data_IF_700221887685
#
_entry.id   IF_700221887685
#
_cell.length_a   1.000
_cell.length_b   1.000
_cell.length_c   1.000
_cell.angle_alpha   90.00
_cell.angle_beta   90.00
_cell.angle_gamma   90.00
#
_symmetry.space_group_name_H-M   'P 1'
#
loop_
_entity.id
_entity.type
_entity.pdbx_description
1 polymer ?
#
# COMPACT_ATOMS: atom_id res chain seq x y z
N UNK A 1 -39.96 21.02 -94.61
CA UNK A 1 -38.88 20.40 -94.45
C UNK A 1 -37.72 21.15 -93.76
N UNK A 2 -37.79 20.96 -92.19
CA UNK A 2 -36.78 21.63 -91.45
C UNK A 2 -35.41 20.67 -91.54
N UNK A 3 -34.21 21.03 -92.11
CA UNK A 3 -33.12 20.63 -92.56
C UNK A 3 -32.41 20.64 -90.78
N UNK A 4 -32.69 19.34 -90.25
CA UNK A 4 -32.00 18.90 -89.01
C UNK A 4 -30.39 18.79 -90.05
N UNK A 5 -29.59 19.97 -89.29
CA UNK A 5 -28.11 20.01 -89.86
C UNK A 5 -27.64 18.79 -88.51
N UNK A 6 -27.50 17.61 -89.41
CA UNK A 6 -26.51 16.63 -88.69
C UNK A 6 -25.12 17.71 -88.55
N UNK A 7 -24.70 18.68 -87.91
CA UNK A 7 -23.36 18.84 -87.40
C UNK A 7 -22.55 17.72 -87.12
N UNK A 8 -21.62 17.44 -88.10
CA UNK A 8 -20.89 16.76 -88.21
C UNK A 8 -19.62 16.65 -87.19
N UNK A 9 -19.83 16.38 -85.46
CA UNK A 9 -18.27 16.99 -85.04
C UNK A 9 -17.64 15.70 -84.71
N UNK A 10 -16.15 16.30 -84.73
CA UNK A 10 -15.15 15.85 -84.42
C UNK A 10 -14.92 15.02 -82.75
N UNK A 11 -15.69 14.05 -82.73
CA UNK A 11 -15.69 13.68 -81.04
C UNK A 11 -14.68 12.92 -80.52
N UNK A 12 -14.08 12.00 -81.57
CA UNK A 12 -12.73 11.33 -80.60
C UNK A 12 -11.86 12.38 -80.75
N UNK A 13 -11.54 13.31 -82.21
CA UNK A 13 -10.44 14.41 -81.41
C UNK A 13 -10.49 15.10 -80.26
N UNK A 14 -11.83 15.54 -80.06
CA UNK A 14 -12.24 16.20 -78.61
C UNK A 14 -12.23 15.67 -77.72
N UNK A 15 -12.30 14.65 -77.48
CA UNK A 15 -12.57 13.29 -76.41
C UNK A 15 -10.75 12.68 -76.19
N UNK A 16 -10.07 12.90 -77.29
CA UNK A 16 -8.62 12.49 -76.54
C UNK A 16 -8.15 14.15 -76.29
N UNK A 17 -8.62 14.76 -76.95
CA UNK A 17 -7.83 15.95 -76.21
C UNK A 17 -8.22 16.65 -74.78
N UNK A 18 -9.24 16.56 -74.41
CA UNK A 18 -10.46 16.28 -73.15
C UNK A 18 -8.77 15.59 -71.97
N UNK A 19 -9.19 13.99 -72.56
CA UNK A 19 -8.75 13.29 -72.02
C UNK A 19 -7.25 13.40 -71.65
N UNK A 20 -6.50 13.92 -72.73
CA UNK A 20 -5.15 14.66 -72.91
C UNK A 20 -4.71 15.82 -71.62
N UNK A 21 -5.60 16.51 -71.53
CA UNK A 21 -6.13 17.85 -70.59
C UNK A 21 -6.11 16.77 -69.51
N UNK A 22 -6.77 16.16 -68.96
CA UNK A 22 -7.20 15.44 -67.75
C UNK A 22 -6.03 14.75 -67.24
N UNK A 23 -5.05 14.10 -68.07
CA UNK A 23 -3.95 13.43 -67.86
C UNK A 23 -2.36 14.47 -67.47
N UNK A 24 -2.32 15.69 -68.13
CA UNK A 24 -1.44 17.08 -68.23
C UNK A 24 -1.84 17.26 -66.41
N UNK A 25 -3.17 17.31 -66.10
CA UNK A 25 -3.54 18.23 -64.59
C UNK A 25 -3.13 16.78 -63.68
N UNK A 26 -3.67 15.78 -63.73
CA UNK A 26 -3.14 14.56 -62.94
C UNK A 26 -1.45 14.38 -62.71
N UNK A 27 -0.66 14.44 -63.85
CA UNK A 27 0.67 14.63 -63.77
C UNK A 27 0.98 15.93 -63.51
N UNK A 28 0.44 16.65 -62.66
CA UNK A 28 0.74 18.50 -61.88
C UNK A 28 1.30 19.60 -62.77
N UNK A 29 0.65 19.16 -64.19
CA UNK A 29 1.09 20.23 -65.30
C UNK A 29 0.78 21.59 -64.88
N UNK A 30 -0.36 21.97 -64.21
CA UNK A 30 -0.39 23.18 -63.38
C UNK A 30 0.86 23.85 -62.85
N UNK A 31 1.90 22.95 -62.10
CA UNK A 31 3.04 23.39 -61.27
C UNK A 31 4.17 23.64 -62.17
N UNK A 32 4.25 22.24 -63.27
CA UNK A 32 5.70 22.40 -63.71
C UNK A 32 5.38 22.33 -65.56
N UNK A 33 4.40 22.61 -65.98
CA UNK A 33 4.15 23.04 -67.23
C UNK A 33 3.10 23.87 -67.76
N UNK A 34 2.16 25.22 -66.68
CA UNK A 34 1.34 25.70 -67.11
C UNK A 34 1.03 26.15 -68.12
N UNK A 35 2.48 26.09 -69.16
CA UNK A 35 2.13 26.95 -70.50
C UNK A 35 1.68 26.67 -71.71
N UNK A 36 1.97 24.89 -71.32
CA UNK A 36 1.46 24.07 -72.64
C UNK A 36 0.31 23.35 -72.26
N UNK A 37 -0.20 23.65 -71.07
CA UNK A 37 -1.39 23.42 -70.27
C UNK A 37 -2.57 24.14 -70.77
N UNK A 38 -2.44 25.55 -70.57
CA UNK A 38 -2.87 26.83 -71.05
C UNK A 38 -3.39 26.56 -72.32
N UNK A 39 -2.39 26.39 -73.18
CA UNK A 39 -2.18 26.63 -74.78
C UNK A 39 -2.90 25.45 -75.05
N UNK A 40 -3.17 23.88 -74.27
CA UNK A 40 -3.99 23.13 -74.98
C UNK A 40 -5.47 23.54 -74.52
N UNK A 41 -5.75 24.08 -73.35
CA UNK A 41 -7.07 24.27 -72.83
C UNK A 41 -7.62 25.44 -73.68
N UNK A 42 -6.64 26.29 -74.24
CA UNK A 42 -7.17 27.77 -75.17
C UNK A 42 -7.27 27.11 -76.38
N UNK A 43 -6.88 25.84 -77.01
CA UNK A 43 -6.95 25.84 -78.34
C UNK A 43 -8.11 24.27 -78.53
N UNK A 44 -8.44 23.71 -77.22
CA UNK A 44 -9.73 23.17 -77.51
C UNK A 44 -10.55 24.11 -77.21
N UNK A 45 -10.65 25.38 -76.63
CA UNK A 45 -12.12 26.53 -76.42
C UNK A 45 -11.62 26.75 -77.86
N UNK A 46 -10.62 27.00 -78.44
CA UNK A 46 -11.46 27.49 -80.76
C UNK A 46 -11.30 26.43 -81.25
N UNK A 47 -11.47 25.21 -80.65
CA UNK A 47 -12.08 23.99 -81.32
C UNK A 47 -13.66 24.46 -81.36
N UNK A 48 -14.28 24.53 -79.91
CA UNK A 48 -15.66 24.72 -79.98
C UNK A 48 -15.68 25.82 -81.12
N UNK A 49 -15.20 27.13 -80.82
CA UNK A 49 -15.80 28.25 -81.55
C UNK A 49 -15.80 27.60 -82.79
N UNK A 50 -14.73 27.05 -83.41
CA UNK A 50 -14.57 26.75 -85.21
C UNK A 50 -16.23 25.51 -85.34
N UNK A 51 -16.98 25.17 -84.42
CA UNK A 51 -17.82 23.89 -84.18
C UNK A 51 -19.17 25.27 -84.45
N UNK A 52 -19.66 26.44 -83.24
CA UNK A 52 -20.32 27.37 -83.34
C UNK A 52 -20.44 27.82 -84.71
N UNK A 53 -18.89 27.88 -85.54
CA UNK A 53 -19.12 28.51 -87.10
C UNK A 53 -19.54 27.64 -88.14
N UNK A 54 -19.89 26.16 -87.58
CA UNK A 54 -20.13 25.49 -88.70
C UNK A 54 -18.56 24.74 -89.19
N UNK A 55 -17.45 25.17 -88.87
CA UNK A 55 -15.86 24.49 -89.13
C UNK A 55 -15.67 23.27 -88.43
N UNK A 56 -16.15 22.36 -89.59
CA UNK A 56 -15.52 21.02 -88.82
C UNK A 56 -14.43 20.64 -88.98
N UNK A 57 -13.57 21.32 -90.33
CA UNK A 57 -11.86 20.93 -90.58
C UNK A 57 -11.38 21.26 -89.48
N UNK A 58 -11.30 23.05 -89.38
CA UNK A 58 -11.32 24.05 -88.37
C UNK A 58 -11.59 23.22 -86.43
N UNK A 59 -12.47 23.19 -86.53
CA UNK A 59 -12.67 22.40 -84.93
C UNK A 59 -12.00 21.32 -84.82
N UNK A 60 -11.32 20.48 -85.78
CA UNK A 60 -10.68 19.17 -85.65
C UNK A 60 -9.47 19.39 -85.88
N UNK A 61 -8.66 20.37 -86.40
CA UNK A 61 -7.39 20.96 -86.43
C UNK A 61 -7.30 21.30 -84.69
N UNK A 62 -8.16 21.90 -84.53
CA UNK A 62 -7.66 22.34 -83.13
C UNK A 62 -8.07 21.79 -82.06
N UNK A 63 -8.26 21.02 -82.27
CA UNK A 63 -8.72 19.06 -81.08
C UNK A 63 -7.25 18.60 -81.33
N UNK A 64 -6.63 18.64 -82.56
CA UNK A 64 -5.20 17.99 -82.28
C UNK A 64 -4.36 18.88 -81.88
N UNK A 65 -4.06 20.23 -82.23
CA UNK A 65 -3.36 20.88 -81.56
C UNK A 65 -3.44 20.65 -79.67
N UNK A 66 -4.38 21.20 -79.40
CA UNK A 66 -4.83 21.12 -78.02
C UNK A 66 -4.15 19.34 -77.57
N UNK A 67 -4.39 18.51 -78.27
CA UNK A 67 -3.99 17.00 -77.59
C UNK A 67 -2.30 17.07 -77.44
N UNK A 68 -1.94 18.03 -78.70
CA UNK A 68 -0.13 17.55 -78.56
C UNK A 68 0.40 18.75 -77.86
N UNK A 69 0.06 19.50 -77.45
CA UNK A 69 -0.18 20.65 -76.76
C UNK A 69 -0.30 20.29 -74.96
N UNK A 70 -1.26 19.40 -74.72
CA UNK A 70 -1.83 18.60 -73.64
C UNK A 70 -0.37 17.23 -73.67
N UNK A 71 -0.03 16.55 -74.58
CA UNK A 71 1.45 15.27 -74.54
C UNK A 71 2.85 16.01 -74.05
N UNK A 72 2.92 17.70 -74.62
CA UNK A 72 3.86 18.08 -74.41
C UNK A 72 3.73 18.47 -72.96
N UNK A 73 2.64 19.01 -72.26
CA UNK A 73 2.83 19.16 -71.09
C UNK A 73 3.12 18.10 -70.20
N UNK A 74 1.99 16.82 -70.45
CA UNK A 74 2.62 15.48 -69.27
C UNK A 74 4.19 15.32 -69.61
N UNK A 75 4.74 15.32 -70.89
CA UNK A 75 5.87 14.96 -71.25
C UNK A 75 6.81 15.60 -70.29
N UNK A 76 6.84 17.19 -69.96
CA UNK A 76 7.82 18.21 -69.53
C UNK A 76 7.58 18.01 -67.85
N UNK A 77 6.29 17.51 -67.65
CA UNK A 77 5.64 17.65 -66.31
C UNK A 77 6.19 16.21 -65.23
N UNK A 78 5.87 14.89 -65.74
CA UNK A 78 5.64 13.64 -65.50
C UNK A 78 6.83 13.41 -64.97
N UNK A 79 8.19 13.53 -65.33
CA UNK A 79 9.65 13.32 -64.56
C UNK A 79 9.36 13.96 -62.96
N UNK A 80 9.27 15.27 -62.89
CA UNK A 80 9.15 16.34 -62.14
C UNK A 80 7.98 15.75 -60.67
N UNK A 81 6.81 15.51 -61.70
CA UNK A 81 5.60 14.99 -60.42
C UNK A 81 6.22 13.78 -59.97
N UNK A 82 6.71 12.71 -60.81
CA UNK A 82 7.48 11.71 -59.91
C UNK A 82 8.43 11.68 -59.02
N UNK A 83 9.45 12.31 -58.98
CA UNK A 83 10.13 12.37 -58.21
C UNK A 83 9.40 13.42 -56.92
N UNK A 84 8.91 14.78 -57.34
CA UNK A 84 8.10 15.48 -55.90
C UNK A 84 7.26 14.05 -55.09
N UNK A 85 6.63 13.46 -55.64
CA UNK A 85 5.33 12.59 -55.04
C UNK A 85 6.32 11.69 -54.40
N UNK A 86 7.54 10.83 -55.02
CA UNK A 86 8.08 10.08 -54.36
C UNK A 86 9.21 10.54 -53.29
N UNK A 87 9.37 11.72 -53.12
CA UNK A 87 10.12 12.77 -52.14
C UNK A 87 8.95 12.91 -50.95
N UNK A 88 7.67 13.38 -51.37
CA UNK A 88 6.35 13.40 -50.59
C UNK A 88 6.39 12.08 -49.26
N UNK A 89 6.09 10.91 -50.58
CA UNK A 89 6.00 10.04 -49.89
C UNK A 89 6.82 10.16 -48.68
N UNK A 90 8.12 9.55 -49.09
CA UNK A 90 9.36 8.96 -48.30
C UNK A 90 8.80 9.92 -46.99
N UNK A 91 8.73 11.37 -47.19
CA UNK A 91 8.92 12.44 -45.41
C UNK A 91 7.59 11.75 -44.87
N UNK A 92 6.33 12.20 -45.61
CA UNK A 92 4.90 11.76 -45.02
C UNK A 92 5.49 10.15 -44.16
N UNK A 93 5.79 8.95 -44.62
CA UNK A 93 6.16 7.90 -44.05
C UNK A 93 7.30 8.27 -42.94
N UNK A 94 8.13 8.59 -43.29
CA UNK A 94 9.21 8.88 -42.34
C UNK A 94 8.15 9.90 -40.87
N UNK A 95 7.57 10.75 -41.11
CA UNK A 95 6.73 11.35 -40.07
C UNK A 95 5.58 10.38 -39.65
N UNK A 96 5.10 9.58 -40.15
CA UNK A 96 4.55 8.20 -39.59
C UNK A 96 5.28 7.22 -38.85
N UNK A 97 6.16 6.90 -39.13
CA UNK A 97 7.35 6.37 -38.82
C UNK A 97 7.62 7.03 -37.15
N UNK A 98 8.14 8.33 -37.07
CA UNK A 98 8.31 9.39 -35.72
C UNK A 98 7.10 8.73 -34.81
N UNK A 99 6.28 8.64 -35.51
CA UNK A 99 4.57 8.29 -34.06
C UNK A 99 4.36 6.90 -34.29
N UNK A 100 5.27 6.28 -34.58
CA UNK A 100 4.93 5.02 -34.21
C UNK A 100 4.41 4.27 -34.99
N UNK A 101 3.78 4.24 -36.23
CA UNK A 101 2.72 4.03 -36.75
C UNK A 101 2.79 2.97 -36.63
N UNK A 102 3.75 1.81 -36.91
CA UNK A 102 3.74 0.76 -37.29
C UNK A 102 3.49 -0.39 -36.05
N UNK A 103 3.39 0.09 -35.11
CA UNK A 103 2.24 -0.25 -33.92
C UNK A 103 1.27 0.00 -33.63
N UNK A 104 0.78 0.98 -34.47
CA UNK A 104 -0.86 1.77 -33.92
C UNK A 104 -1.46 1.70 -35.79
N UNK A 105 -0.58 1.67 -36.65
CA UNK A 105 -1.52 1.62 -37.61
C UNK A 105 -0.74 0.58 -38.45
N UNK A 106 -0.36 -0.66 -38.79
CA UNK A 106 0.50 -1.94 -39.54
C UNK A 106 0.33 -1.79 -40.58
N UNK A 107 -1.35 -2.33 -40.97
CA UNK A 107 -1.85 -2.46 -42.70
C UNK A 107 -1.14 -0.93 -42.96
N UNK A 108 -1.55 -0.05 -42.93
CA UNK A 108 -1.35 1.50 -43.86
C UNK A 108 0.18 2.02 -44.01
N UNK A 109 0.99 1.63 -42.67
CA UNK A 109 1.88 1.99 -42.29
C UNK A 109 2.98 1.23 -43.36
N UNK A 110 2.87 -0.24 -43.65
CA UNK A 110 3.09 -1.56 -44.37
C UNK A 110 2.60 -1.35 -45.70
N UNK A 111 1.28 -1.00 -46.10
CA UNK A 111 1.18 -0.94 -47.15
C UNK A 111 2.25 0.59 -47.77
N UNK A 112 2.06 1.50 -47.02
CA UNK A 112 2.53 2.91 -47.25
C UNK A 112 4.43 2.36 -47.79
N UNK A 113 4.99 1.69 -47.62
CA UNK A 113 6.46 1.49 -47.34
C UNK A 113 6.46 0.67 -48.52
N UNK A 114 5.74 -0.45 -48.90
CA UNK A 114 5.33 -1.08 -49.78
C UNK A 114 5.35 -0.44 -51.28
N UNK A 115 4.64 0.18 -51.12
CA UNK A 115 4.17 1.76 -52.27
C UNK A 115 5.68 2.34 -52.58
N UNK A 116 6.06 2.65 -51.90
CA UNK A 116 7.16 3.66 -51.76
C UNK A 116 8.43 2.62 -52.80
N UNK A 117 8.57 1.57 -52.48
CA UNK A 117 9.70 -0.24 -52.97
C UNK A 117 9.04 0.42 -54.10
N UNK A 118 7.83 -0.12 -54.62
CA UNK A 118 7.25 0.24 -55.88
C UNK A 118 7.34 1.25 -56.59
N UNK A 119 7.11 2.37 -55.95
CA UNK A 119 7.46 3.36 -56.68
C UNK A 119 8.51 3.59 -57.59
N UNK A 120 9.85 3.11 -56.47
CA UNK A 120 10.97 3.14 -56.87
C UNK A 120 11.77 2.24 -57.89
N UNK A 121 11.49 1.48 -57.90
CA UNK A 121 11.11 0.21 -58.68
C UNK A 121 11.01 0.71 -60.35
N UNK A 122 9.47 1.05 -60.54
CA UNK A 122 9.11 1.86 -61.50
C UNK A 122 9.68 3.14 -62.04
N UNK A 123 10.04 4.16 -61.46
CA UNK A 123 11.16 5.18 -61.43
C UNK A 123 12.41 4.36 -62.17
N UNK A 124 12.90 3.44 -61.67
CA UNK A 124 14.33 2.61 -62.21
C UNK A 124 14.29 2.49 -63.30
N UNK A 125 12.95 1.83 -63.85
CA UNK A 125 12.54 0.97 -64.86
C UNK A 125 12.11 2.16 -65.90
N UNK A 126 12.11 3.91 -65.88
CA UNK A 126 11.79 4.44 -66.18
C UNK A 126 9.94 4.60 -66.63
N UNK A 127 9.52 3.99 -65.55
CA UNK A 127 7.72 3.72 -65.95
C UNK A 127 7.61 5.21 -64.95
N UNK A 128 7.23 5.89 -65.11
CA UNK A 128 7.09 7.42 -64.74
C UNK A 128 5.68 7.20 -64.31
N UNK A 129 5.01 7.05 -64.86
CA UNK A 129 3.32 7.07 -64.90
C UNK A 129 2.93 6.62 -63.75
N UNK A 130 3.61 4.76 -63.45
CA UNK A 130 3.12 4.16 -62.45
C UNK A 130 3.80 4.66 -61.38
N UNK A 131 5.38 4.96 -61.07
CA UNK A 131 5.53 5.38 -59.97
C UNK A 131 5.01 7.01 -59.50
N UNK A 132 4.65 7.48 -59.92
CA UNK A 132 3.95 8.42 -59.88
C UNK A 132 2.68 8.33 -59.24
N UNK A 133 1.81 7.24 -59.90
CA UNK A 133 0.94 7.04 -58.93
C UNK A 133 0.91 6.06 -57.67
N UNK A 134 2.04 5.60 -57.70
CA UNK A 134 2.36 4.38 -56.55
C UNK A 134 3.17 5.55 -55.47
N UNK A 135 3.40 6.52 -55.80
CA UNK A 135 4.16 7.53 -54.78
C UNK A 135 2.93 8.15 -54.22
N UNK A 136 2.07 8.85 -55.14
CA UNK A 136 0.37 8.91 -54.77
C UNK A 136 -0.46 8.21 -53.27
N UNK A 137 -0.70 6.72 -54.02
CA UNK A 137 -0.93 5.95 -53.11
C UNK A 137 -0.03 5.53 -52.16
N UNK A 138 1.36 5.89 -51.77
CA UNK A 138 1.98 5.57 -50.77
C UNK A 138 1.62 6.63 -49.96
N UNK A 139 1.43 8.06 -50.70
CA UNK A 139 1.58 9.04 -49.97
C UNK A 139 -0.13 9.54 -48.37
N UNK A 140 -1.17 8.66 -49.18
CA UNK A 140 -2.45 8.60 -48.45
C UNK A 140 -2.38 7.44 -47.46
N UNK A 141 -1.55 6.21 -48.09
CA UNK A 141 -1.39 4.97 -46.96
C UNK A 141 -0.79 6.18 -45.57
N UNK A 142 0.67 6.50 -45.90
CA UNK A 142 1.29 6.88 -45.11
C UNK A 142 0.48 8.31 -44.19
N UNK A 143 -0.28 8.86 -45.02
CA UNK A 143 -1.24 9.75 -44.32
C UNK A 143 -2.16 9.27 -43.45
N UNK A 144 -2.63 8.06 -43.81
CA UNK A 144 -3.95 7.39 -42.67
C UNK A 144 -3.42 6.80 -41.35
N UNK A 145 -2.20 6.23 -41.91
CA UNK A 145 -1.33 5.47 -41.04
C UNK A 145 -0.75 6.88 -40.17
N UNK A 146 -0.60 7.99 -40.19
CA UNK A 146 0.13 9.18 -39.55
C UNK A 146 -1.53 9.73 -38.57
N UNK A 147 -2.11 9.99 -39.12
CA UNK A 147 -3.74 9.93 -38.70
C UNK A 147 -4.17 9.48 -37.72
N UNK A 148 -3.78 7.62 -37.83
CA UNK A 148 -4.39 6.68 -36.51
C UNK A 148 -3.48 7.10 -35.23
N UNK A 149 -2.11 7.20 -35.99
CA UNK A 149 -0.95 7.51 -34.70
C UNK A 149 -1.51 8.59 -33.93
N UNK A 150 -1.70 9.53 -34.71
CA UNK A 150 -1.92 11.26 -33.99
C UNK A 150 -3.22 10.41 -32.58
N UNK A 151 -4.19 9.86 -33.40
CA UNK A 151 -4.67 9.82 -32.06
C UNK A 151 -5.50 9.23 -31.04
N UNK A 152 -3.82 8.06 -30.89
CA UNK A 152 -3.40 8.01 -29.47
C UNK A 152 -2.43 8.91 -28.70
N UNK A 153 -1.93 10.03 -29.41
CA UNK A 153 -1.30 10.74 -28.31
C UNK A 153 -2.06 11.59 -27.26
N UNK A 154 -3.36 11.81 -27.33
CA UNK A 154 -3.93 11.93 -25.67
C UNK A 154 -3.71 10.94 -24.48
N UNK A 155 -4.10 9.76 -25.20
CA UNK A 155 -4.19 8.52 -24.10
C UNK A 155 -2.41 8.18 -23.76
N UNK A 156 -1.58 8.68 -24.65
CA UNK A 156 -0.52 8.64 -24.21
C UNK A 156 -0.35 9.75 -23.01
N UNK A 157 -0.15 11.41 -23.10
CA UNK A 157 -0.44 11.97 -22.25
C UNK A 157 -0.77 11.80 -20.96
N UNK A 158 -1.86 11.33 -21.20
CA UNK A 158 -2.98 10.63 -20.07
C UNK A 158 -2.20 9.63 -19.17
N UNK A 159 -1.39 8.70 -19.95
CA UNK A 159 -0.75 7.77 -19.16
C UNK A 159 0.65 8.04 -18.48
N UNK A 160 1.26 9.25 -19.38
CA UNK A 160 2.30 9.68 -18.49
C UNK A 160 1.95 10.50 -17.07
N UNK A 161 0.78 11.45 -17.26
CA UNK A 161 0.24 12.10 -15.90
C UNK A 161 -0.19 11.11 -14.91
N UNK A 162 -0.47 9.63 -15.43
CA UNK A 162 -0.96 9.14 -14.37
C UNK A 162 0.44 8.42 -13.61
N UNK A 163 1.29 8.34 -14.33
CA UNK A 163 2.45 7.93 -13.83
C UNK A 163 3.28 8.89 -13.07
N UNK A 164 3.27 10.16 -13.31
CA UNK A 164 3.63 11.37 -12.50
C UNK A 164 2.75 11.77 -11.33
N UNK A 165 1.70 11.33 -11.12
CA UNK A 165 0.90 11.79 -9.96
C UNK A 165 1.36 9.96 -9.00
N UNK A 166 1.46 9.22 -9.38
CA UNK A 166 2.30 7.92 -8.79
C UNK A 166 3.95 8.05 -8.32
N UNK A 167 4.34 8.95 -9.27
CA UNK A 167 5.95 9.35 -8.56
C UNK A 167 5.34 10.05 -6.92
N UNK A 168 4.57 11.22 -7.50
CA UNK A 168 3.89 11.67 -6.18
C UNK A 168 3.53 11.45 -4.85
N UNK A 169 2.79 10.22 -5.05
CA UNK A 169 2.58 9.13 -3.77
C UNK A 169 3.59 8.86 -3.66
N UNK A 170 4.36 7.99 -4.22
CA UNK A 170 5.44 7.07 -3.98
C UNK A 170 6.26 7.48 -2.70
N UNK A 171 6.69 9.20 -3.21
CA UNK A 171 7.11 9.98 -2.07
C UNK A 171 6.77 10.21 -0.88
N UNK A 172 5.39 10.06 -0.66
CA UNK A 172 4.80 9.73 0.85
C UNK A 172 4.85 8.68 1.54
N UNK A 173 5.28 7.53 0.44
CA UNK A 173 5.05 6.43 1.58
C UNK A 173 6.49 5.61 1.24
N UNK A 174 5.95 4.90 2.80
CA UNK A 174 7.71 4.47 3.39
C UNK A 174 8.32 3.40 2.22
N UNK A 175 9.22 4.42 1.64
CA UNK A 175 10.32 3.75 0.66
C UNK A 175 11.57 4.01 1.27
N UNK A 176 12.83 3.35 0.28
CA UNK A 176 13.85 3.22 0.97
C UNK A 176 14.85 4.91 0.45
N UNK A 177 15.78 4.89 1.08
CA UNK A 177 16.59 6.46 0.95
C UNK A 177 17.20 6.30 -1.02
N UNK A 178 17.52 5.09 -1.27
CA UNK A 178 17.86 4.60 -2.46
C UNK A 178 16.92 4.82 -3.16
N UNK A 179 15.64 4.84 -3.27
CA UNK A 179 14.61 4.90 -4.27
C UNK A 179 13.80 6.01 -3.88
N UNK A 180 13.70 6.84 -2.92
CA UNK A 180 13.86 8.43 -2.82
C UNK A 180 14.41 9.27 -3.92
N UNK A 181 16.02 8.45 -3.83
CA UNK A 181 16.84 9.18 -4.90
C UNK A 181 16.40 9.30 -6.05
N UNK A 182 16.16 7.86 -6.57
CA UNK A 182 15.84 7.29 -8.00
C UNK A 182 14.51 8.35 -8.61
N UNK A 183 13.39 8.94 -7.68
CA UNK A 183 12.35 9.10 -8.19
C UNK A 183 12.63 10.77 -8.73
N UNK A 184 13.49 11.42 -8.72
CA UNK A 184 13.66 12.61 -9.15
C UNK A 184 13.95 12.49 -10.86
N UNK A 185 15.02 11.00 -10.59
CA UNK A 185 15.37 10.83 -12.43
C UNK A 185 14.44 9.83 -13.12
N UNK A 186 13.17 9.30 -12.18
CA UNK A 186 12.23 8.95 -13.35
C UNK A 186 11.26 9.95 -13.66
N UNK A 187 11.18 10.97 -12.89
CA UNK A 187 10.21 12.45 -13.15
C UNK A 187 10.96 12.78 -14.52
N UNK A 188 12.48 13.17 -14.40
CA UNK A 188 13.10 13.94 -15.41
C UNK A 188 12.74 13.08 -16.81
N UNK A 189 12.72 11.92 -16.75
CA UNK A 189 12.69 10.57 -18.30
C UNK A 189 11.02 10.99 -18.36
N UNK A 190 10.38 11.22 -17.83
CA UNK A 190 8.82 11.47 -17.98
C UNK A 190 8.62 12.49 -18.77
N UNK A 191 9.26 14.03 -18.54
CA UNK A 191 9.37 15.22 -18.28
C UNK A 191 10.13 15.33 -19.72
N UNK A 192 11.06 14.75 -20.37
CA UNK A 192 11.52 14.19 -21.73
C UNK A 192 10.67 13.34 -22.25
N UNK A 193 10.09 12.61 -22.07
CA UNK A 193 8.92 12.15 -22.73
C UNK A 193 7.64 12.89 -23.32
N UNK A 194 7.55 13.75 -22.50
CA UNK A 194 6.09 14.84 -22.61
C UNK A 194 6.98 15.51 -23.89
N UNK A 195 8.12 15.70 -23.91
CA UNK A 195 9.17 17.15 -24.60
C UNK A 195 9.01 16.07 -26.18
N UNK A 196 9.08 14.86 -26.18
CA UNK A 196 9.06 14.59 -27.67
C UNK A 196 7.94 13.76 -27.86
N UNK A 197 6.86 13.79 -27.01
CA UNK A 197 5.44 13.83 -27.30
C UNK A 197 4.91 14.69 -28.22
N UNK A 198 5.44 16.10 -26.98
CA UNK A 198 4.62 17.56 -28.68
C UNK A 198 5.41 17.49 -29.31
N UNK A 199 6.22 16.67 -30.03
CA UNK A 199 7.71 17.38 -31.01
C UNK A 199 6.61 15.83 -31.94
N UNK A 200 5.85 15.11 -31.81
CA UNK A 200 5.15 14.21 -32.69
C UNK A 200 6.35 12.73 -32.44
N UNK A 201 7.46 12.83 -32.05
CA UNK A 201 8.20 11.85 -31.98
C UNK A 201 8.32 10.83 -31.30
N UNK A 202 7.47 9.96 -31.40
CA UNK A 202 6.93 8.95 -30.37
C UNK A 202 7.74 7.87 -30.49
N UNK A 203 8.30 7.56 -31.09
CA UNK A 203 9.70 6.48 -31.42
C UNK A 203 10.64 6.56 -30.34
N UNK A 204 10.55 7.89 -29.96
CA UNK A 204 12.09 7.96 -28.73
C UNK A 204 11.21 8.69 -27.91
N UNK A 205 10.10 8.81 -27.90
CA UNK A 205 9.58 8.62 -26.52
C UNK A 205 9.20 7.84 -25.59
N UNK A 206 8.44 6.64 -26.30
CA UNK A 206 8.09 5.23 -26.27
C UNK A 206 9.12 4.63 -25.26
N UNK A 207 10.50 4.13 -25.34
CA UNK A 207 11.28 3.14 -24.52
C UNK A 207 11.39 4.54 -23.11
N UNK A 208 11.69 5.93 -23.28
CA UNK A 208 11.66 6.36 -21.88
C UNK A 208 10.51 6.36 -21.03
N UNK A 209 8.76 5.93 -21.30
CA UNK A 209 7.72 5.81 -21.13
C UNK A 209 7.96 4.68 -20.35
N UNK A 210 8.26 3.84 -21.08
CA UNK A 210 8.45 2.38 -20.65
C UNK A 210 9.31 1.96 -19.03
N UNK A 211 10.65 2.72 -20.10
CA UNK A 211 11.50 2.65 -18.61
C UNK A 211 11.32 3.35 -17.23
N UNK A 212 10.21 4.63 -17.48
CA UNK A 212 9.63 5.28 -16.23
C UNK A 212 8.79 4.42 -15.90
N UNK A 213 7.87 3.74 -16.42
CA UNK A 213 6.56 2.38 -15.91
C UNK A 213 7.65 1.63 -15.42
N UNK A 214 8.94 0.97 -15.23
CA UNK A 214 9.65 -0.24 -15.12
C UNK A 214 10.47 0.12 -13.64
N UNK A 215 10.87 1.45 -13.87
CA UNK A 215 11.06 2.11 -12.16
C UNK A 215 9.95 2.34 -11.33
N UNK A 216 9.24 2.61 -12.19
CA UNK A 216 7.73 3.00 -10.50
C UNK A 216 7.30 1.48 -10.08
N UNK A 217 6.83 0.89 -11.29
CA UNK A 217 6.66 -0.87 -10.61
C UNK A 217 7.46 -1.40 -9.80
N UNK A 218 9.06 -1.41 -9.99
CA UNK A 218 10.18 -2.06 -9.06
C UNK A 218 10.31 -1.15 -8.07
N UNK A 219 9.77 0.69 -7.99
CA UNK A 219 9.68 0.94 -6.32
C UNK A 219 8.50 0.38 -6.14
N UNK A 220 7.26 0.40 -6.43
CA UNK A 220 6.18 0.35 -6.05
C UNK A 220 6.33 -1.63 -4.77
N UNK A 221 6.76 -2.49 -6.12
CA UNK A 221 7.34 -3.90 -5.53
C UNK A 221 7.80 -3.61 -4.28
N UNK A 222 9.01 -2.41 -4.04
CA UNK A 222 9.82 -2.85 -2.77
C UNK A 222 9.41 -2.38 -1.55
N UNK A 223 7.98 -0.81 -1.73
CA UNK A 223 7.90 -0.53 -0.82
C UNK A 223 6.70 -1.22 -0.36
N UNK A 224 6.01 -1.97 -1.20
CA UNK A 224 5.08 -3.35 -0.54
C UNK A 224 5.69 -4.04 0.45
N UNK A 225 6.79 -4.76 -0.44
CA UNK A 225 7.49 -5.52 0.29
C UNK A 225 8.14 -4.82 1.86
N UNK A 226 8.96 -3.71 1.72
CA UNK A 226 9.24 -2.96 3.00
C UNK A 226 7.83 -2.85 4.60
N UNK A 227 6.60 -2.44 3.57
CA UNK A 227 5.65 -2.08 3.99
C UNK A 227 5.12 -3.62 5.31
N UNK A 228 5.10 -4.76 4.18
CA UNK A 228 4.94 -5.96 4.84
C UNK A 228 5.70 -6.31 5.88
N UNK A 229 6.96 -6.16 5.59
CA UNK A 229 8.18 -6.08 6.68
C UNK A 229 7.88 -6.06 8.02
N UNK A 230 7.91 -4.55 7.87
CA UNK A 230 7.55 -3.43 9.04
C UNK A 230 6.06 -3.99 10.02
N UNK A 231 5.11 -4.15 9.01
CA UNK A 231 4.04 -4.76 9.73
C UNK A 231 3.71 -6.40 10.51
N UNK A 232 4.81 -7.22 9.64
CA UNK A 232 5.24 -8.03 10.27
C UNK A 232 5.94 -8.22 11.99
N UNK A 233 6.90 -7.02 11.96
CA UNK A 233 7.61 -6.62 12.40
C UNK A 233 7.02 -6.31 14.10
N UNK A 234 5.81 -5.21 13.94
CA UNK A 234 4.58 -4.92 14.78
C UNK A 234 4.09 -6.19 15.06
N UNK A 235 3.48 -6.92 14.80
CA UNK A 235 2.42 -7.66 15.03
C UNK A 235 3.49 -9.06 15.76
N UNK A 236 4.92 -9.27 15.74
CA UNK A 236 5.07 -10.44 16.26
C UNK A 236 5.66 -9.50 17.58
N UNK A 237 5.76 -8.03 17.77
CA UNK A 237 5.92 -7.42 18.91
C UNK A 237 4.81 -7.21 19.86
N UNK A 238 3.34 -6.97 18.94
CA UNK A 238 2.09 -7.39 19.49
C UNK A 238 1.99 -8.53 20.33
N UNK A 239 2.12 -9.75 19.44
CA UNK A 239 2.05 -11.02 20.19
C UNK A 239 3.12 -11.27 21.40
N UNK A 240 4.00 -10.75 21.58
CA UNK A 240 5.01 -10.83 22.47
C UNK A 240 4.55 -10.38 24.10
N UNK A 241 3.51 -9.52 23.27
CA UNK A 241 3.21 -8.16 24.67
C UNK A 241 2.18 -8.84 25.13
N UNK A 242 1.28 -9.59 23.79
CA UNK A 242 0.48 -10.10 24.65
C UNK A 242 0.39 -11.24 25.88
N UNK A 243 1.66 -11.98 24.88
CA UNK A 243 2.19 -12.90 26.08
C UNK A 243 2.78 -12.53 27.56
N UNK A 244 3.13 -11.63 27.49
CA UNK A 244 3.71 -11.08 28.72
C UNK A 244 2.96 -10.36 29.70
N UNK A 245 1.33 -10.29 29.03
CA UNK A 245 0.18 -9.72 29.78
C UNK A 245 -0.63 -11.10 30.36
N UNK A 246 0.23 -12.23 30.57
CA UNK A 246 -0.51 -13.50 30.36
C UNK A 246 -1.57 -13.88 29.50
N UNK A 247 -1.79 -13.32 27.72
CA UNK A 247 -2.03 -14.14 26.97
C UNK A 247 -2.08 -15.05 26.87
N UNK A 248 -0.70 -16.09 27.04
CA UNK A 248 -0.75 -17.04 26.96
C UNK A 248 -1.48 -18.35 27.70
N UNK A 249 -2.07 -17.80 29.38
CA UNK A 249 -2.71 -18.53 30.26
C UNK A 249 -4.26 -19.08 29.45
N UNK A 250 -4.73 -17.73 28.44
CA UNK A 250 -6.37 -17.60 28.07
C UNK A 250 -6.29 -18.49 26.55
N UNK A 251 -5.31 -17.73 25.61
CA UNK A 251 -4.94 -17.70 24.32
C UNK A 251 -3.67 -17.84 23.82
N UNK A 252 -3.50 -18.95 24.17
CA UNK A 252 -1.79 -19.25 24.14
C UNK A 252 -2.03 -19.91 22.33
N UNK A 253 -2.91 -21.00 22.01
CA UNK A 253 -3.06 -21.33 20.85
C UNK A 253 -3.08 -20.45 19.61
N UNK A 254 -4.06 -19.29 20.00
CA UNK A 254 -4.16 -18.22 18.94
C UNK A 254 -3.23 -17.37 18.77
N UNK A 255 -2.07 -17.07 19.53
CA UNK A 255 -0.84 -16.38 19.71
C UNK A 255 0.10 -17.81 18.72
N UNK A 256 0.26 -18.59 19.56
CA UNK A 256 0.91 -19.17 18.33
C UNK A 256 0.03 -19.68 16.66
N UNK A 257 -1.11 -19.70 16.59
CA UNK A 257 -1.56 -19.32 15.26
C UNK A 257 -0.80 -17.98 14.65
N UNK A 258 -0.66 -16.57 15.28
CA UNK A 258 -0.70 -15.55 14.70
C UNK A 258 0.87 -15.94 14.41
N UNK A 259 2.47 -16.78 15.38
CA UNK A 259 3.20 -16.67 14.91
C UNK A 259 3.48 -17.33 13.64
N UNK A 260 2.40 -18.49 13.22
CA UNK A 260 2.43 -19.15 12.30
C UNK A 260 2.17 -18.52 11.11
N UNK A 261 1.55 -17.89 11.30
CA UNK A 261 0.80 -16.78 9.82
C UNK A 261 2.00 -16.06 9.39
N UNK A 262 2.43 -15.62 10.75
CA UNK A 262 3.33 -14.26 10.79
C UNK A 262 4.90 -14.84 9.67
N UNK A 263 4.97 -16.08 9.86
CA UNK A 263 6.55 -16.43 9.60
C UNK A 263 6.32 -17.18 8.01
N UNK A 264 4.85 -17.78 7.69
CA UNK A 264 4.20 -17.60 6.39
C UNK A 264 4.60 -16.30 5.56
N UNK A 265 4.03 -15.33 6.08
CA UNK A 265 3.63 -14.25 5.32
C UNK A 265 5.50 -13.79 5.48
N UNK A 266 6.31 -13.47 6.28
CA UNK A 266 7.87 -13.68 5.65
C UNK A 266 8.38 -14.45 4.89
N UNK A 267 8.11 -15.64 4.83
CA UNK A 267 8.57 -16.91 3.68
C UNK A 267 8.16 -15.96 2.55
N UNK A 268 6.87 -15.47 2.40
CA UNK A 268 6.14 -15.00 0.79
C UNK A 268 6.66 -13.63 0.77
N UNK A 269 7.10 -12.83 1.70
CA UNK A 269 7.88 -11.90 1.42
C UNK A 269 9.45 -12.01 0.38
N UNK A 270 10.09 -12.88 1.17
CA UNK A 270 11.29 -13.40 0.51
C UNK A 270 11.06 -14.16 -0.81
N UNK A 271 10.21 -14.76 -1.27
CA UNK A 271 10.09 -15.18 -1.88
C UNK A 271 9.37 -14.00 -3.16
N UNK A 272 9.28 -12.98 -3.01
CA UNK A 272 8.89 -11.94 -3.92
C UNK A 272 7.30 -11.93 -4.42
N UNK A 273 6.61 -12.13 -3.03
CA UNK A 273 5.36 -12.56 -3.38
C UNK A 273 4.13 -11.65 -2.23
N UNK A 274 4.30 -9.77 -2.00
CA UNK A 274 4.03 -9.30 -1.23
C UNK A 274 2.57 -9.83 -0.95
N UNK A 275 1.80 -9.70 -2.07
CA UNK A 275 0.17 -9.71 -2.29
C UNK A 275 -0.10 -10.87 -1.23
N UNK A 276 -0.04 -11.92 -1.70
CA UNK A 276 0.02 -13.28 -1.44
C UNK A 276 0.49 -12.63 0.53
N UNK A 277 1.55 -12.72 0.72
CA UNK A 277 2.12 -11.78 2.22
C UNK A 277 0.96 -11.35 3.27
N UNK A 278 0.59 -10.28 2.24
CA UNK A 278 -0.61 -9.10 2.65
C UNK A 278 -1.67 -10.21 3.68
N UNK A 279 -2.14 -10.95 2.82
CA UNK A 279 -3.20 -11.92 3.02
C UNK A 279 -2.68 -12.70 4.62
N UNK A 280 -1.55 -13.25 4.44
CA UNK A 280 -1.40 -13.95 6.01
C UNK A 280 -0.92 -12.99 6.61
N UNK A 281 -0.76 -11.63 7.04
CA UNK A 281 -0.43 -10.73 7.58
C UNK A 281 -2.04 -10.35 7.70
N UNK A 282 -2.89 -10.05 7.19
CA UNK A 282 -4.42 -9.79 7.33
C UNK A 282 -5.11 -10.74 8.27
N UNK A 283 -5.02 -12.43 8.12
CA UNK A 283 -5.54 -13.79 8.96
C UNK A 283 -4.39 -13.63 10.26
N UNK A 284 -3.31 -12.95 10.21
CA UNK A 284 -2.65 -12.68 11.73
C UNK A 284 -3.25 -12.30 12.43
N UNK A 285 -3.46 -10.29 12.10
CA UNK A 285 -4.15 -9.31 12.45
C UNK A 285 -5.72 -9.81 13.02
N UNK A 286 -6.18 -10.36 12.74
CA UNK A 286 -7.62 -11.44 12.60
C UNK A 286 -7.27 -12.28 14.13
N UNK A 287 -6.32 -13.08 13.98
CA UNK A 287 -5.96 -14.30 14.89
C UNK A 287 -5.27 -13.07 16.12
N UNK A 288 -4.36 -12.60 16.19
CA UNK A 288 -4.38 -11.72 17.32
C UNK A 288 -5.11 -10.56 18.16
N UNK A 289 -6.59 -10.43 16.91
CA UNK A 289 -7.09 -9.76 17.64
C UNK A 289 -8.11 -10.91 18.84
N UNK A 290 -8.71 -11.62 18.13
CA UNK A 290 -8.92 -13.29 19.00
C UNK A 290 -8.67 -13.68 19.85
N UNK A 291 -7.23 -13.50 19.72
CA UNK A 291 -6.70 -13.81 21.07
C UNK A 291 -6.86 -12.57 22.40
N UNK A 292 -6.27 -11.39 21.90
CA UNK A 292 -6.42 -9.80 23.03
C UNK A 292 -7.72 -10.10 23.64
N UNK A 293 -8.85 -10.74 22.61
CA UNK A 293 -10.13 -10.64 23.51
C UNK A 293 -10.28 -12.14 23.94
N UNK A 294 -10.05 -13.04 24.00
CA UNK A 294 -9.93 -13.83 24.61
C UNK A 294 -9.29 -13.90 26.04
N UNK A 295 -7.59 -13.24 25.69
CA UNK A 295 -6.89 -12.63 26.96
C UNK A 295 -7.77 -11.98 28.24
N UNK A 296 -8.39 -10.77 27.24
CA UNK A 296 -9.11 -9.81 28.44
C UNK A 296 -10.31 -10.55 28.91
N UNK A 297 -10.93 -11.54 28.63
CA UNK A 297 -11.63 -12.01 28.86
C UNK A 297 -11.46 -13.02 29.93
N UNK A 298 -10.11 -13.72 29.85
CA UNK A 298 -9.99 -14.56 30.92
C UNK A 298 -9.71 -13.77 32.12
N UNK A 299 -8.62 -12.65 32.05
CA UNK A 299 -8.74 -11.52 33.04
C UNK A 299 -9.59 -11.16 33.85
N UNK A 300 -10.42 -10.88 32.80
CA UNK A 300 -11.76 -10.37 33.66
C UNK A 300 -12.41 -11.29 34.27
N UNK A 301 -12.75 -12.77 34.02
CA UNK A 301 -13.13 -13.29 34.83
C UNK A 301 -12.56 -14.17 36.33
N UNK A 302 -11.20 -13.85 35.73
CA UNK A 302 -10.21 -13.85 37.17
C UNK A 302 -10.54 -12.87 38.41
N UNK A 303 -9.75 -11.86 37.52
CA UNK A 303 -10.23 -10.43 37.97
C UNK A 303 -11.51 -10.65 39.30
N UNK A 304 -12.97 -10.76 38.73
CA UNK A 304 -14.02 -10.76 38.72
C UNK A 304 -14.27 -12.01 40.52
N UNK A 305 -13.30 -13.14 40.82
CA UNK A 305 -13.32 -13.94 41.53
C UNK A 305 -12.37 -13.45 42.22
N UNK A 306 -11.08 -13.08 42.16
CA UNK A 306 -10.68 -12.54 43.23
C UNK A 306 -11.12 -11.11 44.14
N UNK A 307 -11.78 -10.23 43.22
CA UNK A 307 -12.48 -9.05 43.89
C UNK A 307 -13.34 -9.48 44.62
N UNK A 308 -14.48 -10.66 43.82
CA UNK A 308 -15.88 -10.95 45.19
C UNK A 308 -14.90 -11.32 46.34
N UNK A 309 -14.32 -12.10 46.58
CA UNK A 309 -13.50 -12.65 47.83
C UNK A 309 -13.29 -11.48 48.50
N UNK A 310 -12.47 -10.65 48.17
CA UNK A 310 -11.72 -9.64 48.81
C UNK A 310 -13.41 -8.96 48.98
N UNK A 311 -13.77 -8.67 48.45
CA UNK A 311 -15.58 -7.47 49.12
C UNK A 311 -15.72 -8.56 50.08
N UNK A 312 -15.99 -9.83 50.24
CA UNK A 312 -17.20 -10.79 50.79
C UNK A 312 -15.83 -10.44 52.08
N UNK A 313 -14.60 -10.84 52.11
CA UNK A 313 -13.48 -11.18 53.50
C UNK A 313 -13.52 -9.40 54.21
N UNK A 314 -13.73 -8.43 53.17
CA UNK A 314 -13.50 -6.78 53.78
C UNK A 314 -14.86 -6.54 54.24
N UNK A 315 -15.76 -6.97 54.25
CA UNK A 315 -17.65 -7.09 54.51
C UNK A 315 -17.61 -8.05 56.26
N UNK A 316 -17.08 -9.42 56.22
CA UNK A 316 -16.68 -9.91 57.73
C UNK A 316 -15.60 -9.50 58.13
N UNK A 317 -14.47 -8.60 57.91
CA UNK A 317 -14.30 -7.46 58.76
C UNK A 317 -14.27 -6.56 59.54
N UNK A 318 -15.06 -5.54 58.61
CA UNK A 318 -15.77 -4.85 59.43
C UNK A 318 -17.40 -4.69 60.55
N UNK A 319 -16.73 -5.63 61.08
CA UNK A 319 -17.94 -5.84 62.48
C UNK A 319 -18.61 -4.31 62.64
N UNK A 320 -18.06 -2.92 62.79
CA UNK A 320 -18.59 -2.28 63.51
C UNK A 320 -18.88 -1.31 62.75
N UNK A 321 -19.55 -1.48 61.12
CA UNK A 321 -19.62 -0.99 59.88
C UNK A 321 -19.16 0.25 60.27
N UNK A 322 -17.60 0.35 60.17
CA UNK A 322 -16.85 1.81 60.02
C UNK A 322 -16.99 2.02 58.86
N UNK A 323 -16.25 1.45 57.66
CA UNK A 323 -16.37 1.48 56.60
C UNK A 323 -17.60 1.37 55.53
N UNK A 324 -18.92 1.13 55.88
CA UNK A 324 -20.34 0.37 55.42
C UNK A 324 -20.29 1.00 53.78
N UNK A 325 -20.11 2.61 53.83
CA UNK A 325 -20.12 3.68 52.99
C UNK A 325 -19.20 3.24 51.62
N UNK A 326 -17.85 3.04 51.56
CA UNK A 326 -16.73 2.28 51.13
C UNK A 326 -17.09 1.22 50.48
N UNK A 327 -17.67 0.30 51.35
CA UNK A 327 -18.13 -1.14 50.78
C UNK A 327 -19.06 -1.11 50.04
N UNK A 328 -20.24 -0.44 50.21
CA UNK A 328 -20.88 -0.32 49.51
C UNK A 328 -20.94 0.39 47.86
N UNK A 329 -20.23 1.13 47.87
CA UNK A 329 -19.58 2.11 46.61
C UNK A 329 -18.65 0.61 46.23
N UNK A 330 -17.60 -0.10 46.73
CA UNK A 330 -16.92 -1.26 46.24
C UNK A 330 -17.89 -2.17 45.38
N UNK A 331 -18.99 -2.43 46.12
CA UNK A 331 -20.34 -3.37 45.77
C UNK A 331 -20.83 -2.83 44.93
N UNK A 332 -21.23 -1.83 44.66
CA UNK A 332 -21.57 -1.00 43.58
C UNK A 332 -20.88 -1.47 41.99
N UNK A 333 -20.06 -0.95 41.66
CA UNK A 333 -19.12 -0.94 41.08
C UNK A 333 -18.25 -2.41 40.98
N UNK A 334 -18.46 -3.56 41.59
CA UNK A 334 -18.23 -4.55 41.30
C UNK A 334 -19.54 -5.19 40.42
N UNK A 335 -20.69 -4.50 41.05
CA UNK A 335 -21.84 -5.12 40.49
C UNK A 335 -22.17 -4.80 39.03
N UNK A 336 -21.35 -3.76 38.74
CA UNK A 336 -21.19 -2.77 37.57
C UNK A 336 -20.51 -3.51 36.10
N UNK A 337 -19.55 -4.14 36.87
CA UNK A 337 -18.28 -4.97 35.93
C UNK A 337 -19.18 -6.31 36.20
N UNK A 338 -19.97 -6.88 36.92
CA UNK A 338 -20.68 -8.18 36.59
C UNK A 338 -21.45 -7.79 35.21
N UNK A 339 -22.09 -7.15 35.73
CA UNK A 339 -23.03 -6.68 34.40
C UNK A 339 -22.36 -6.70 32.97
N UNK A 340 -21.36 -6.05 32.81
CA UNK A 340 -20.39 -5.65 31.81
C UNK A 340 -19.64 -6.83 31.36
N UNK A 341 -19.46 -7.97 32.26
CA UNK A 341 -19.25 -9.19 32.02
C UNK A 341 -20.01 -10.18 31.49
N UNK A 342 -21.24 -9.56 31.73
CA UNK A 342 -22.08 -10.54 31.28
C UNK A 342 -22.62 -10.17 29.80
N UNK A 343 -22.65 -8.70 30.06
CA UNK A 343 -23.00 -8.07 28.22
C UNK A 343 -21.35 -8.19 27.17
N UNK A 344 -20.22 -9.17 27.62
CA UNK A 344 -19.49 -9.49 26.76
C UNK A 344 -18.54 -8.21 26.84
N UNK A 345 -18.45 -6.91 27.79
CA UNK A 345 -17.50 -5.70 27.71
C UNK A 345 -16.68 -6.21 28.27
N UNK A 346 -16.04 -7.21 27.94
CA UNK A 346 -14.58 -7.85 28.40
C UNK A 346 -13.78 -6.22 29.16
N UNK A 347 -13.78 -5.67 28.59
CA UNK A 347 -12.42 -4.76 28.93
C UNK A 347 -12.78 -3.89 29.79
N UNK A 348 -14.05 -3.06 29.86
CA UNK A 348 -14.85 -2.16 30.72
C UNK A 348 -15.38 -2.79 31.69
N UNK A 349 -15.32 -4.35 32.09
CA UNK A 349 -15.28 -5.36 32.39
C UNK A 349 -14.20 -5.22 33.88
N UNK A 350 -13.08 -5.64 33.41
CA UNK A 350 -12.13 -5.75 33.99
C UNK A 350 -11.38 -4.45 34.77
N UNK A 351 -11.73 -2.86 34.18
CA UNK A 351 -11.23 -2.06 34.19
C UNK A 351 -12.28 -2.19 35.70
N UNK A 352 -13.51 -1.76 36.03
CA UNK A 352 -14.54 -1.72 36.99
C UNK A 352 -13.75 -3.20 38.42
N UNK A 353 -13.57 -4.04 37.64
CA UNK A 353 -13.06 -4.63 38.85
C UNK A 353 -11.93 -4.32 39.54
N UNK A 354 -11.11 -4.09 38.50
CA UNK A 354 -9.84 -2.55 39.06
C UNK A 354 -9.97 -1.94 39.90
N UNK A 355 -10.92 -0.75 39.55
CA UNK A 355 -11.75 0.03 40.30
C UNK A 355 -12.12 -0.41 42.09
N UNK A 356 -12.99 -1.75 42.00
CA UNK A 356 -13.40 -2.14 42.98
C UNK A 356 -12.22 -2.58 43.86
N UNK A 357 -11.25 -3.27 43.28
CA UNK A 357 -10.25 -3.51 43.79
C UNK A 357 -9.39 -2.94 44.39
N UNK A 358 -9.36 -1.46 43.94
CA UNK A 358 -8.52 -0.26 45.10
C UNK A 358 -9.14 0.24 46.14
N UNK A 359 -10.66 0.53 45.54
CA UNK A 359 -11.34 0.80 46.98
C UNK A 359 -11.25 -0.22 48.04
N UNK A 360 -11.33 -1.45 47.93
CA UNK A 360 -11.05 -2.73 48.78
C UNK A 360 -9.82 -2.71 49.82
N UNK A 361 -8.64 -2.58 48.76
CA UNK A 361 -7.52 -2.63 49.23
C UNK A 361 -7.27 -0.79 50.04
N UNK A 362 -7.85 0.34 49.50
CA UNK A 362 -7.87 1.22 50.38
C UNK A 362 -8.55 1.25 51.67
N UNK A 363 -9.57 0.56 52.00
CA UNK A 363 -10.56 0.27 53.06
C UNK A 363 -9.45 -0.71 53.94
N UNK A 364 -8.93 -1.91 53.42
CA UNK A 364 -7.75 -2.73 53.99
C UNK A 364 -6.66 -1.65 54.73
N UNK A 365 -6.30 -1.28 54.14
CA UNK A 365 -4.99 0.40 54.49
C UNK A 365 -5.86 0.98 55.55
N UNK A 366 -7.02 1.68 55.70
CA UNK A 366 -7.73 2.31 56.48
C UNK A 366 -7.67 1.69 57.44
N UNK A 367 -8.43 0.21 57.78
CA UNK A 367 -9.07 -0.06 59.02
C UNK A 367 -7.17 -0.56 59.40
N UNK A 368 -6.18 -0.82 59.10
CA UNK A 368 -5.18 -1.09 59.86
C UNK A 368 -4.74 -0.10 60.42
N UNK A 369 -4.30 1.11 59.56
CA UNK A 369 -4.13 2.32 59.92
C UNK A 369 -5.03 2.73 61.56
N UNK A 370 -6.20 2.66 61.39
CA UNK A 370 -7.07 2.61 62.73
C UNK A 370 -6.83 1.81 63.68
N UNK A 371 -6.46 0.65 63.31
CA UNK A 371 -6.18 -0.94 64.43
C UNK A 371 -4.79 0.05 65.19
N UNK A 372 -3.96 0.32 64.14
CA UNK A 372 -2.64 0.44 64.81
C UNK A 372 -2.58 2.13 65.97
N UNK A 373 -3.26 3.25 65.44
CA UNK A 373 -4.26 4.27 66.55
C UNK A 373 -4.99 3.33 67.65
N UNK A 374 -5.60 3.08 67.35
CA UNK A 374 -6.00 2.14 68.21
C UNK A 374 -5.31 1.99 69.67
N UNK A 375 -4.26 1.26 69.25
CA UNK A 375 -3.02 0.29 69.70
C UNK A 375 -2.02 1.95 70.17
N UNK A 376 -2.12 2.99 69.64
CA UNK A 376 -0.87 3.72 70.13
C UNK A 376 0.31 3.87 69.47
N UNK A 377 0.04 3.46 68.33
CA UNK A 377 1.11 2.85 67.50
C UNK A 377 1.81 3.86 66.30
N UNK A 378 0.68 4.92 66.22
CA UNK A 378 0.97 6.17 65.65
C UNK A 378 2.37 6.98 64.79
N UNK A 379 3.33 6.87 66.15
CA UNK A 379 4.37 7.88 66.14
C UNK A 379 5.39 6.63 66.37
N UNK A 380 5.91 5.59 65.93
CA UNK A 380 6.78 4.88 66.61
C UNK A 380 7.99 5.32 65.51
N UNK A 381 9.14 5.87 66.40
CA UNK A 381 10.35 6.34 66.03
C UNK A 381 11.31 4.82 65.91
N UNK A 382 11.51 5.02 64.49
CA UNK A 382 12.06 3.89 63.59
C UNK A 382 13.84 3.80 64.12
N UNK A 383 14.00 3.06 64.65
CA UNK A 383 16.01 3.08 65.00
C UNK A 383 16.19 1.92 64.24
N UNK A 384 15.89 0.91 63.42
CA UNK A 384 16.42 -0.10 63.09
C UNK A 384 16.19 0.27 61.07
N UNK A 385 16.73 -0.33 60.44
CA UNK A 385 17.11 -0.25 58.62
C UNK A 385 16.61 -1.77 58.30
N UNK A 386 15.85 -2.26 57.72
CA UNK A 386 15.69 -3.77 57.35
C UNK A 386 16.23 -3.94 55.86
N UNK A 387 16.76 -4.05 55.41
CA UNK A 387 17.10 -4.61 53.77
C UNK A 387 16.22 -5.80 53.47
N UNK A 388 15.45 -5.77 52.44
CA UNK A 388 14.88 -6.54 51.92
C UNK A 388 15.45 -6.82 50.93
N UNK A 389 15.78 -8.57 51.55
CA UNK A 389 16.23 -9.73 50.80
C UNK A 389 15.48 -10.63 49.66
N UNK A 390 16.18 -10.79 48.69
CA UNK A 390 15.80 -11.95 47.65
C UNK A 390 15.95 -13.75 48.10
N UNK A 391 14.69 -14.17 48.36
CA UNK A 391 15.01 -15.66 48.53
C UNK A 391 13.67 -16.10 47.57
N UNK A 392 14.55 -17.12 46.91
CA UNK A 392 13.68 -18.12 45.66
C UNK A 392 12.77 -18.92 46.45
N UNK A 393 13.14 -18.80 47.28
CA UNK A 393 11.96 -20.69 47.79
C UNK A 393 10.48 -19.42 49.28
N UNK A 394 11.22 -18.46 49.69
CA UNK A 394 10.59 -17.54 50.86
C UNK A 394 11.01 -15.96 50.59
N UNK A 395 10.18 -15.74 49.47
CA UNK A 395 10.41 -13.73 49.12
C UNK A 395 9.91 -13.53 50.49
N UNK A 396 10.60 -11.90 50.37
CA UNK A 396 10.52 -11.34 51.56
C UNK A 396 9.56 -10.49 51.02
N UNK A 397 8.20 -10.34 51.64
CA UNK A 397 6.93 -9.20 51.51
C UNK A 397 6.91 -8.67 53.48
N UNK A 398 5.81 -7.22 52.78
CA UNK A 398 5.56 -6.56 53.97
C UNK A 398 5.42 -7.11 55.34
N UNK A 399 4.47 -8.30 54.84
CA UNK A 399 3.80 -9.28 56.09
C UNK A 399 5.10 -10.17 57.00
N UNK A 400 6.03 -10.92 56.50
CA UNK A 400 6.64 -11.45 56.48
C UNK A 400 8.22 -10.89 56.96
N UNK A 401 8.70 -9.51 56.65
CA UNK A 401 9.06 -8.41 57.27
C UNK A 401 8.66 -8.21 58.49
N UNK A 402 7.34 -8.11 58.69
CA UNK A 402 6.88 -7.79 59.99
C UNK A 402 6.75 -8.86 60.96
N UNK A 403 6.87 -10.60 60.10
CA UNK A 403 6.83 -11.44 61.41
C UNK A 403 8.09 -11.73 61.42
N UNK A 404 9.11 -11.38 61.05
CA UNK A 404 10.70 -11.56 61.08
C UNK A 404 11.15 -10.58 62.19
N UNK A 405 10.73 -9.44 62.36
CA UNK A 405 11.36 -8.32 63.53
C UNK A 405 10.09 -8.08 64.71
N UNK A 406 9.07 -8.34 64.25
CA UNK A 406 7.86 -8.17 66.02
C UNK A 406 7.11 -9.38 66.14
N UNK A 407 7.59 -10.16 65.20
CA UNK A 407 7.03 -11.90 65.38
C UNK A 407 5.20 -12.24 65.87
N UNK A 408 5.27 -10.84 64.46
CA UNK A 408 3.43 -10.59 63.99
C UNK A 408 3.70 -10.17 62.86
N UNK A 409 3.64 -11.08 61.61
CA UNK A 409 3.22 -10.27 60.42
C UNK A 409 1.98 -9.64 60.49
N UNK A 410 1.00 -9.29 61.13
CA UNK A 410 -0.15 -8.40 60.75
C UNK A 410 0.23 -6.94 61.23
N UNK A 411 1.29 -6.85 61.76
CA UNK A 411 2.60 -5.22 61.73
C UNK A 411 3.39 -4.94 60.38
N UNK A 412 2.58 -5.41 59.66
CA UNK A 412 3.51 -5.19 58.40
C UNK A 412 2.91 -3.74 58.12
N UNK A 413 1.64 -3.38 58.16
CA UNK A 413 1.30 -1.79 57.79
C UNK A 413 1.98 -0.70 58.84
N UNK A 414 2.79 -1.09 59.95
CA UNK A 414 3.54 -0.21 60.50
C UNK A 414 4.66 0.32 59.70
N UNK A 415 5.36 -0.88 58.59
CA UNK A 415 6.52 -0.64 58.17
C UNK A 415 6.14 -0.09 56.73
N UNK A 416 5.12 -0.16 56.21
CA UNK A 416 4.32 0.60 55.53
C UNK A 416 4.40 2.24 55.35
N UNK A 417 3.37 2.41 56.43
CA UNK A 417 3.22 3.49 57.00
C UNK A 417 4.68 4.56 56.87
N UNK A 418 5.62 3.86 57.64
CA UNK A 418 6.77 4.17 58.00
C UNK A 418 7.91 4.80 56.76
N UNK A 419 7.69 4.31 55.55
CA UNK A 419 7.86 4.14 54.22
C UNK A 419 7.02 4.31 53.12
N UNK A 420 6.02 4.50 53.49
CA UNK A 420 4.76 5.06 52.72
C UNK A 420 5.44 5.89 51.35
N UNK A 421 6.43 7.19 51.25
CA UNK A 421 7.17 7.94 50.29
C UNK A 421 7.80 6.72 49.49
N UNK A 422 8.22 5.53 49.68
CA UNK A 422 8.85 4.58 49.52
C UNK A 422 8.49 3.51 48.60
N UNK A 423 7.04 3.46 49.32
CA UNK A 423 6.39 1.95 48.64
C UNK A 423 4.81 2.45 48.18
N UNK A 424 4.97 2.40 46.50
CA UNK A 424 3.50 2.99 45.84
C UNK A 424 2.12 1.75 46.29
N UNK A 425 2.78 0.53 45.98
CA UNK A 425 1.91 -0.59 46.12
C UNK A 425 2.25 -1.33 47.71
N UNK A 426 1.70 -2.07 48.71
CA UNK A 426 1.91 -2.45 49.81
C UNK A 426 2.23 -3.74 49.42
N UNK A 427 2.01 -4.55 48.15
CA UNK A 427 2.05 -5.56 47.60
C UNK A 427 3.17 -6.03 46.79
N UNK A 428 4.03 -5.03 46.96
CA UNK A 428 4.83 -4.85 45.71
C UNK A 428 6.13 -4.55 46.41
N UNK A 429 7.31 -5.10 46.65
CA UNK A 429 8.68 -4.57 47.51
C UNK A 429 10.08 -5.30 46.64
N UNK A 430 11.35 -4.47 46.20
CA UNK A 430 12.05 -5.12 45.49
C UNK A 430 13.09 -5.32 46.59
N UNK A 431 13.78 -6.70 46.39
CA UNK A 431 15.31 -6.65 47.05
C UNK A 431 16.59 -5.73 47.27
N UNK A 432 17.06 -5.48 48.09
CA UNK A 432 17.92 -4.49 48.32
C UNK A 432 17.06 -3.15 48.67
N UNK A 433 16.14 -2.80 48.64
CA UNK A 433 15.47 -1.59 49.04
C UNK A 433 15.47 -2.07 50.90
N UNK A 434 15.35 -0.57 51.63
CA UNK A 434 15.61 -0.20 53.15
C UNK A 434 14.36 0.19 53.76
N UNK A 435 14.25 -0.77 54.04
CA UNK A 435 12.85 0.53 55.36
C UNK A 435 13.46 0.55 56.71
N UNK A 436 12.52 1.79 56.86
CA UNK A 436 12.94 2.13 58.46
C UNK A 436 11.44 1.09 59.22
N UNK A 437 11.97 0.14 60.27
CA UNK A 437 11.03 -0.53 61.03
C UNK A 437 11.15 0.01 62.27
N UNK A 438 9.37 0.97 62.57
CA UNK A 438 9.11 1.40 63.70
C UNK A 438 9.20 0.66 64.91
N UNK A 439 10.00 1.05 66.15
CA UNK A 439 10.07 0.64 67.23
C UNK A 439 8.57 0.14 68.04
N UNK A 440 8.07 -0.80 68.48
CA UNK A 440 6.99 -1.04 69.05
C UNK A 440 7.30 -0.95 70.88
N UNK A 441 6.26 -0.17 71.28
CA UNK A 441 7.09 0.02 73.00
C UNK A 441 7.17 -1.14 74.12
N UNK A 442 8.29 -1.71 74.73
CA UNK A 442 8.49 -3.09 75.59
C UNK A 442 7.35 -3.48 76.26
N UNK A 443 6.13 -2.87 76.66
CA UNK A 443 5.28 -2.71 77.41
C UNK A 443 3.91 -3.55 76.49
N UNK A 444 3.99 -3.44 75.40
CA UNK A 444 3.19 -4.11 74.23
C UNK A 444 3.39 -5.10 73.19
N UNK A 445 5.00 -5.24 73.15
CA UNK A 445 5.52 -5.95 72.70
C UNK A 445 5.75 -7.59 73.43
N UNK A 446 5.51 -7.42 74.87
CA UNK A 446 5.41 -8.60 75.75
C UNK A 446 3.74 -8.97 75.82
N UNK A 447 3.03 -7.90 75.75
CA UNK A 447 1.70 -8.06 75.68
C UNK A 447 1.37 -8.94 74.55
N UNK A 448 1.99 -8.81 73.51
CA UNK A 448 1.60 -9.24 72.14
C UNK A 448 2.63 -10.63 72.37
N UNK A 449 3.45 -11.05 72.88
CA UNK A 449 4.01 -12.72 73.35
C UNK A 449 3.22 -13.45 74.06
N UNK A 450 2.87 -12.68 74.99
CA UNK A 450 1.55 -13.55 76.09
C UNK A 450 0.65 -14.07 75.73
N UNK A 451 -0.10 -13.19 74.58
CA UNK A 451 -1.34 -13.53 73.84
C UNK A 451 -1.31 -15.24 72.78
N UNK A 452 -0.02 -15.00 72.68
CA UNK A 452 0.57 -16.61 71.91
C UNK A 452 0.12 -17.37 72.28
N UNK A 453 1.42 -17.28 72.98
CA UNK A 453 1.25 -18.99 74.21
C UNK A 453 -0.31 -19.19 74.82
N UNK A 454 -0.78 -18.09 75.40
CA UNK A 454 -2.39 -18.62 75.97
C UNK A 454 -3.08 -19.34 74.60
N UNK A 455 -2.66 -19.36 73.41
CA UNK A 455 -3.69 -19.73 72.08
C UNK A 455 -3.41 -21.33 71.92
N UNK A 456 -1.83 -21.80 72.01
CA UNK A 456 -1.02 -22.81 71.73
C UNK A 456 -1.46 -23.47 72.56
N UNK A 457 -2.77 -23.30 73.53
CA UNK A 457 -2.75 -24.95 74.68
C UNK A 457 -4.19 -25.13 73.61
N UNK A 458 -4.76 -24.92 72.89
CA UNK A 458 -5.83 -25.97 72.11
C UNK A 458 -5.45 -25.94 70.64
N UNK A 459 -4.54 -26.76 70.75
CA UNK A 459 -4.28 -27.80 69.40
C UNK A 459 -5.14 -29.05 69.22
N UNK A 460 -6.16 -28.87 68.55
CA UNK A 460 -6.99 -30.78 67.94
C UNK A 460 -6.11 -31.47 67.36
N UNK A 461 -5.85 -32.87 67.30
CA UNK A 461 -4.57 -33.91 66.60
C UNK A 461 -4.50 -33.70 65.61
N UNK A 462 -3.10 -33.86 65.37
CA UNK A 462 -2.41 -34.12 63.61
C UNK A 462 -3.08 -35.17 62.95
N UNK A 463 -3.52 -35.17 62.16
CA UNK A 463 -3.63 -36.16 60.87
C UNK A 463 -2.18 -36.46 60.46
N UNK A 464 -1.50 -38.26 60.12
CA UNK A 464 -0.44 -38.67 60.21
C UNK A 464 0.38 -38.40 58.98
N UNK A 465 2.24 -38.16 59.10
CA UNK A 465 2.83 -38.28 58.37
C UNK A 465 2.97 -39.54 57.10
N UNK A 466 2.72 -38.92 55.99
CA UNK A 466 3.33 -40.01 55.01
C UNK A 466 4.85 -40.51 54.99
N UNK A 467 5.19 -41.43 55.18
CA UNK A 467 6.73 -42.43 55.39
C UNK A 467 7.27 -41.68 54.35
N UNK A 468 8.61 -41.06 54.27
CA UNK A 468 10.02 -41.39 53.63
C UNK A 468 10.57 -42.45 53.26
N UNK A 469 10.50 -43.21 52.42
CA UNK A 469 11.16 -44.38 51.92
C UNK A 469 12.88 -43.95 51.90
N UNK A 470 13.93 -44.34 52.61
CA UNK A 470 14.94 -44.36 52.37
C UNK A 470 15.40 -45.08 51.33
N UNK A 471 16.33 -44.74 50.13
CA UNK A 471 17.08 -44.95 49.00
C UNK A 471 18.52 -45.39 49.62
N UNK A 472 18.51 -46.75 50.00
CA UNK A 472 19.93 -46.96 49.80
C UNK A 472 20.79 -47.23 49.13
N UNK A 473 21.81 -46.89 48.78
CA UNK A 473 22.74 -47.17 47.82
C UNK A 473 23.01 -47.96 47.77
N UNK A 474 23.84 -48.76 46.25
CA UNK A 474 24.29 -50.23 46.42
C UNK A 474 24.88 -50.20 44.71
N UNK A 475 26.62 -50.34 44.72
CA UNK A 475 27.49 -50.33 43.51
C UNK A 475 27.02 -51.11 42.67
N UNK A 476 26.85 -50.87 41.31
CA UNK A 476 27.88 -51.16 40.46
C UNK A 476 27.55 -53.08 39.19
N UNK A 477 27.06 -52.31 38.37
CA UNK A 477 28.13 -53.35 37.08
C UNK A 477 28.46 -53.16 36.32
N UNK A 478 29.05 -53.64 35.19
CA UNK A 478 29.62 -53.46 33.88
C UNK A 478 28.98 -53.68 32.92
N UNK A 479 28.47 -53.70 31.53
CA UNK A 479 29.06 -53.98 30.56
C UNK A 479 28.66 -52.79 29.11
#
# INVERSE_FOLDING_TARGET
MIFSCKLDVPIKEMTEARSAIAKARQVMAEKYDPDNLNKSIKELYTGHDFLVRNDVPGAKKAAEASRLSALAAISASLPRAAEDSLTEAKAVYQEADKLLAESFAPEQFAGSKKSIDEAEKLKNEQNLLDSFMKSREAVSLGSEAKAIALKKVPQINEGIDKMKIEINDLKSQNISEPQKQELPAVSEKLDKALQLVSQYDLKQAAPLIREAEDAINKIKAAARKKSAKDRIAELRQDAEALRKKRGSEFAGEDIDGVVALLNEADSLVEQDKPDAARNKISDAEKSLALAQAKTTKGLAIEKSKTVGKLLDDTRKMDTQNKFQNEINTASSVYAEGKKLLESESYKESLAKFEDAEALLKSISVAREKGYLEKKGMKELEGKMIYKVVYNRSKRDCLWRIAHKVYKRAQLWPLIYMANKDQIKDPDIIFPGQSFIIPEIPAKKKMEFIEKREGREGKEAPVPDKPEEKKAGAETGEKV
#
